data_IF_453526614950
#
_entry.id   IF_453526614950
#
_cell.length_a   1.000
_cell.length_b   1.000
_cell.length_c   1.000
_cell.angle_alpha   90.00
_cell.angle_beta   90.00
_cell.angle_gamma   90.00
#
_symmetry.space_group_name_H-M   'P 1'
#
loop_
_entity.id
_entity.type
_entity.pdbx_description
1 polymer ?
#
# COMPACT_ATOMS: atom_id res chain seq x y z
N UNK A 1 -11.19 39.72 -49.87
CA UNK A 1 -9.94 38.36 -49.42
C UNK A 1 -9.70 38.92 -48.19
N UNK A 2 -9.96 38.17 -47.26
CA UNK A 2 -9.78 38.51 -45.48
C UNK A 2 -9.38 37.61 -45.19
N UNK A 3 -8.05 37.48 -44.44
CA UNK A 3 -7.31 36.79 -44.08
C UNK A 3 -8.20 35.59 -42.72
N UNK A 4 -8.04 34.43 -42.78
CA UNK A 4 -8.54 33.83 -41.64
C UNK A 4 -7.41 34.13 -40.18
N UNK A 5 -7.88 34.49 -39.01
CA UNK A 5 -7.08 34.67 -37.57
C UNK A 5 -6.98 33.30 -37.57
N UNK A 6 -5.56 32.02 -37.67
CA UNK A 6 -5.03 31.02 -37.15
C UNK A 6 -5.77 31.72 -35.33
N UNK A 7 -6.39 30.88 -34.95
CA UNK A 7 -6.29 30.72 -33.12
C UNK A 7 -5.04 29.97 -32.88
N UNK A 8 -4.70 30.44 -31.72
CA UNK A 8 -3.56 29.90 -31.06
C UNK A 8 -4.14 28.28 -30.55
N UNK A 9 -3.24 27.91 -31.09
CA UNK A 9 -2.92 26.05 -31.04
C UNK A 9 -2.59 25.79 -29.82
N UNK A 10 -3.55 25.19 -28.74
CA UNK A 10 -3.73 25.31 -27.43
C UNK A 10 -3.15 23.78 -27.55
N UNK A 11 -1.81 23.82 -26.94
CA UNK A 11 -0.86 22.52 -26.96
C UNK A 11 -1.69 21.69 -25.95
N UNK A 12 -2.41 20.45 -26.36
CA UNK A 12 -2.95 19.41 -25.70
C UNK A 12 -2.28 18.84 -24.43
N UNK A 13 -2.43 18.70 -23.54
CA UNK A 13 -1.27 17.64 -22.53
C UNK A 13 -1.32 16.51 -23.42
N UNK A 14 0.14 15.79 -23.37
CA UNK A 14 0.06 14.70 -24.06
C UNK A 14 -0.49 13.23 -23.11
N UNK A 15 -1.76 12.93 -23.21
CA UNK A 15 -2.53 12.10 -22.54
C UNK A 15 -2.10 11.00 -23.32
N UNK A 16 -1.69 9.91 -22.83
CA UNK A 16 -1.76 8.69 -22.55
C UNK A 16 -2.72 8.35 -22.66
N UNK A 17 -4.19 7.85 -23.34
CA UNK A 17 -4.88 6.78 -22.61
C UNK A 17 -4.63 5.23 -23.05
N UNK A 18 -4.17 4.65 -22.02
CA UNK A 18 -4.55 3.39 -22.96
C UNK A 18 -5.46 2.76 -22.35
N UNK A 19 -5.96 1.80 -23.18
CA UNK A 19 -7.23 0.50 -23.02
C UNK A 19 -6.97 -0.75 -23.45
N UNK A 20 -7.94 -1.88 -23.13
CA UNK A 20 -7.54 -3.08 -23.60
C UNK A 20 -6.19 -3.54 -24.35
N UNK A 21 -5.19 -2.88 -23.26
CA UNK A 21 -3.53 -3.39 -24.11
C UNK A 21 -2.78 -3.83 -22.70
N UNK A 22 -1.94 -4.64 -23.09
CA UNK A 22 -0.76 -5.02 -22.34
C UNK A 22 0.68 -4.19 -22.67
N UNK A 23 1.04 -3.36 -21.42
CA UNK A 23 1.82 -2.19 -21.90
C UNK A 23 3.31 -2.60 -21.38
N UNK A 24 4.40 -2.96 -21.73
CA UNK A 24 5.43 -3.21 -20.99
C UNK A 24 6.09 -1.77 -20.07
N UNK A 25 6.04 -0.56 -20.80
CA UNK A 25 6.54 0.80 -20.38
C UNK A 25 5.77 2.05 -20.92
N UNK A 26 4.94 2.52 -19.76
CA UNK A 26 4.71 3.76 -19.92
C UNK A 26 5.21 4.79 -19.68
N UNK A 27 5.89 5.91 -20.41
CA UNK A 27 6.16 7.54 -19.45
C UNK A 27 5.80 8.35 -20.34
N UNK A 28 5.11 8.93 -19.33
CA UNK A 28 4.46 10.38 -19.53
C UNK A 28 4.03 11.25 -18.96
N UNK A 29 3.53 12.77 -18.69
CA UNK A 29 3.15 13.82 -17.70
C UNK A 29 1.85 13.02 -17.34
N UNK A 30 0.90 12.47 -18.08
CA UNK A 30 -0.19 11.87 -17.54
C UNK A 30 -0.37 10.56 -18.18
N UNK A 31 -0.63 9.97 -17.15
CA UNK A 31 -1.08 8.58 -17.43
C UNK A 31 -2.60 7.89 -17.10
N UNK A 32 -3.62 7.67 -17.84
CA UNK A 32 -4.90 7.11 -17.74
C UNK A 32 -5.01 5.64 -18.38
N UNK A 33 -5.38 4.82 -17.36
CA UNK A 33 -5.55 3.31 -17.73
C UNK A 33 -7.03 2.94 -17.46
N UNK A 34 -7.64 2.24 -18.32
CA UNK A 34 -8.68 1.68 -18.04
C UNK A 34 -8.83 0.54 -18.43
N UNK A 35 -8.89 -0.77 -17.96
CA UNK A 35 -8.96 -2.31 -18.49
C UNK A 35 -7.63 -2.96 -18.74
N UNK A 36 -6.72 -2.26 -18.62
CA UNK A 36 -5.55 -2.54 -19.55
C UNK A 36 -4.52 -2.89 -18.22
N UNK A 37 -3.13 -3.20 -18.68
CA UNK A 37 -2.14 -3.78 -17.78
C UNK A 37 -0.84 -3.39 -18.28
N UNK A 38 0.22 -2.76 -17.34
CA UNK A 38 1.29 -2.13 -17.48
C UNK A 38 2.44 -2.65 -16.97
N UNK A 39 3.60 -3.22 -16.83
CA UNK A 39 4.66 -3.39 -16.29
C UNK A 39 5.01 -2.25 -15.75
N UNK A 40 5.63 -1.34 -16.36
CA UNK A 40 6.28 0.05 -15.74
C UNK A 40 5.56 1.34 -16.17
N UNK A 41 5.03 2.25 -14.99
CA UNK A 41 4.28 3.57 -15.27
C UNK A 41 5.29 4.16 -14.85
N UNK A 42 5.87 5.94 -15.34
CA UNK A 42 6.65 6.54 -14.55
C UNK A 42 5.74 7.86 -15.50
N UNK A 43 5.09 8.57 -14.33
CA UNK A 43 4.00 9.87 -14.86
C UNK A 43 4.61 10.34 -13.72
N UNK A 44 3.59 11.74 -13.72
CA UNK A 44 3.42 13.38 -12.59
C UNK A 44 2.06 12.09 -12.19
N UNK A 45 1.09 12.21 -12.97
CA UNK A 45 -0.21 11.78 -12.75
C UNK A 45 -0.51 10.49 -13.14
N UNK A 46 -0.65 9.47 -12.63
CA UNK A 46 -1.46 7.83 -12.87
C UNK A 46 -2.62 7.93 -12.33
N UNK A 47 -3.47 7.51 -13.41
CA UNK A 47 -4.66 7.43 -12.92
C UNK A 47 -5.47 5.80 -13.41
N UNK A 48 -5.74 5.16 -12.46
CA UNK A 48 -6.28 3.55 -12.95
C UNK A 48 -7.25 3.24 -12.72
N UNK A 49 -8.26 2.93 -13.41
CA UNK A 49 -9.62 1.88 -13.17
C UNK A 49 -9.47 0.83 -13.93
N UNK A 50 -10.05 -0.12 -13.28
CA UNK A 50 -9.88 -1.60 -13.55
C UNK A 50 -8.71 -1.98 -14.45
N UNK A 51 -7.08 -1.35 -13.51
CA UNK A 51 -6.06 -2.15 -14.28
C UNK A 51 -5.39 -2.91 -13.50
N UNK A 52 -3.88 -3.67 -14.12
CA UNK A 52 -3.37 -3.73 -13.07
C UNK A 52 -2.02 -2.93 -13.62
N UNK A 53 -0.90 -2.68 -12.75
CA UNK A 53 0.67 -2.31 -13.03
C UNK A 53 1.43 -2.98 -12.20
N UNK A 54 2.60 -3.29 -12.57
CA UNK A 54 3.58 -3.88 -11.77
C UNK A 54 4.44 -3.18 -10.69
N UNK A 55 4.96 -2.25 -11.92
CA UNK A 55 5.53 -1.10 -10.92
C UNK A 55 5.37 0.39 -11.20
N UNK A 56 4.16 1.37 -10.47
CA UNK A 56 4.23 2.53 -10.59
C UNK A 56 5.26 3.33 -9.60
N UNK A 57 5.74 4.41 -10.32
CA UNK A 57 6.52 5.70 -10.21
C UNK A 57 5.62 6.84 -10.79
N UNK A 58 5.39 7.88 -9.52
CA UNK A 58 4.68 9.20 -9.70
C UNK A 58 4.84 10.35 -8.47
N UNK A 59 4.18 11.32 -8.52
CA UNK A 59 3.92 12.28 -7.73
C UNK A 59 2.44 11.61 -7.57
N UNK A 60 1.10 11.61 -8.15
CA UNK A 60 0.34 11.82 -7.81
C UNK A 60 -0.31 10.09 -8.38
N UNK A 61 -1.09 9.87 -7.90
CA UNK A 61 -1.75 8.23 -8.50
C UNK A 61 -2.98 7.96 -7.14
N UNK A 62 -3.87 7.77 -8.31
CA UNK A 62 -5.45 7.32 -8.10
C UNK A 62 -5.93 5.89 -8.73
N UNK A 63 -6.13 4.73 -7.80
CA UNK A 63 -6.07 4.08 -8.31
C UNK A 63 -7.72 3.40 -7.74
N UNK A 64 -8.64 3.05 -9.08
CA UNK A 64 -9.87 2.36 -8.54
C UNK A 64 -10.08 0.93 -8.83
N UNK A 65 -10.35 -0.19 -8.24
CA UNK A 65 -10.78 -1.56 -8.64
C UNK A 65 -9.87 -1.75 -9.88
N UNK A 66 -8.38 -1.41 -8.52
CA UNK A 66 -7.18 -1.68 -9.77
C UNK A 66 -6.21 -2.55 -8.54
N UNK A 67 -5.36 -3.30 -9.43
CA UNK A 67 -4.13 -3.59 -8.79
C UNK A 67 -2.76 -3.25 -9.03
N UNK A 68 -1.74 -3.59 -7.86
CA UNK A 68 -0.52 -2.89 -8.38
C UNK A 68 0.24 -3.61 -7.61
N UNK A 69 1.93 -3.76 -8.11
CA UNK A 69 2.88 -5.12 -6.97
C UNK A 69 3.65 -4.02 -6.90
N UNK A 70 4.50 -2.66 -6.61
CA UNK A 70 5.09 -1.38 -5.86
C UNK A 70 4.08 -0.42 -6.53
N UNK A 71 4.27 0.62 -5.59
CA UNK A 71 3.74 1.64 -5.66
C UNK A 71 4.56 2.83 -4.84
N UNK A 72 5.49 4.06 -5.82
CA UNK A 72 6.45 5.34 -5.13
C UNK A 72 5.55 6.55 -5.33
N UNK A 73 5.48 6.72 -4.86
CA UNK A 73 4.45 8.40 -4.90
C UNK A 73 4.64 9.51 -3.77
N UNK A 74 4.30 10.75 -3.85
CA UNK A 74 4.23 11.40 -2.81
C UNK A 74 3.24 11.31 -2.20
N UNK A 75 2.09 11.12 -3.48
CA UNK A 75 0.19 10.84 -2.61
C UNK A 75 -0.05 9.47 -3.22
N UNK A 76 -0.89 8.71 -2.45
CA UNK A 76 -1.39 7.58 -3.09
C UNK A 76 -2.72 7.07 -2.66
N UNK A 77 -3.76 7.71 -3.59
CA UNK A 77 -5.29 6.82 -3.15
C UNK A 77 -5.16 5.79 -3.92
N UNK A 78 -5.90 5.00 -2.97
CA UNK A 78 -6.76 3.88 -3.65
C UNK A 78 -7.95 3.49 -3.16
N UNK A 79 -8.93 3.53 -3.78
CA UNK A 79 -10.39 3.29 -3.29
C UNK A 79 -10.86 1.95 -2.52
N UNK A 80 -10.12 1.35 -3.99
CA UNK A 80 -10.44 -0.34 -4.02
C UNK A 80 -9.82 -0.97 -4.69
N UNK A 81 -8.63 -2.24 -4.15
CA UNK A 81 -7.50 -2.64 -5.04
C UNK A 81 -7.08 -3.63 -3.98
N UNK A 82 -5.58 -4.62 -4.88
CA UNK A 82 -5.07 -4.65 -4.10
C UNK A 82 -3.29 -4.23 -4.75
N UNK A 83 -2.64 -3.84 -3.01
CA UNK A 83 -1.41 -3.25 -3.60
C UNK A 83 -0.45 -3.85 -2.77
N UNK A 84 0.65 -4.21 -3.36
CA UNK A 84 1.78 -5.16 -2.80
C UNK A 84 2.78 -4.10 -1.59
N UNK A 85 3.55 -3.42 -2.46
CA UNK A 85 4.34 -2.29 -2.03
C UNK A 85 4.23 -0.93 -2.14
N UNK A 86 3.32 -0.16 -1.04
CA UNK A 86 3.29 0.91 -1.17
C UNK A 86 4.35 2.01 -0.29
N UNK A 87 5.25 3.62 -1.11
CA UNK A 87 5.45 4.11 -0.30
C UNK A 87 5.23 5.34 -0.55
N UNK A 88 5.32 6.17 0.25
CA UNK A 88 4.23 7.92 -0.34
C UNK A 88 4.79 8.79 0.82
N UNK A 89 4.57 9.60 1.02
CA UNK A 89 4.68 10.63 1.86
C UNK A 89 3.25 10.70 3.08
N UNK A 90 2.16 10.76 2.03
CA UNK A 90 0.29 10.57 2.21
C UNK A 90 0.10 8.94 1.79
N UNK A 91 -0.67 8.43 2.42
CA UNK A 91 -1.11 6.84 1.45
C UNK A 91 -2.55 7.12 1.83
N UNK A 92 -3.48 7.00 1.29
CA UNK A 92 -4.83 6.74 1.88
C UNK A 92 -5.28 5.61 0.78
N UNK A 93 -5.76 4.19 1.64
CA UNK A 93 -5.77 3.06 0.81
C UNK A 93 -7.11 2.41 1.56
N UNK A 94 -7.88 2.09 0.40
CA UNK A 94 -9.25 1.23 0.72
C UNK A 94 -9.04 0.00 0.19
N UNK A 95 -9.12 -1.40 0.47
CA UNK A 95 -8.75 -2.56 0.06
C UNK A 95 -7.84 -3.44 0.92
N UNK A 96 -7.21 -4.26 -0.01
CA UNK A 96 -5.95 -5.35 0.80
C UNK A 96 -4.52 -4.61 0.37
N UNK A 97 -4.00 -4.06 1.17
CA UNK A 97 -2.13 -3.88 1.05
C UNK A 97 -1.44 -4.93 1.78
N UNK A 98 -0.25 -5.55 0.82
CA UNK A 98 0.84 -6.02 1.98
C UNK A 98 1.49 -5.37 2.82
N UNK A 99 1.95 -4.34 2.09
CA UNK A 99 3.23 -3.69 2.89
C UNK A 99 2.84 -2.37 2.59
N UNK A 100 2.73 -1.40 3.41
CA UNK A 100 2.59 0.39 3.49
C UNK A 100 3.45 0.82 4.40
N UNK A 101 4.81 1.58 3.67
CA UNK A 101 5.54 2.32 4.07
C UNK A 101 5.10 4.01 4.23
N UNK A 102 4.54 4.62 5.13
CA UNK A 102 4.55 6.06 4.55
C UNK A 102 4.77 6.79 5.72
N UNK A 103 4.48 8.38 5.20
CA UNK A 103 4.79 9.37 6.54
C UNK A 103 3.16 9.53 7.44
N UNK A 104 2.06 9.41 6.69
CA UNK A 104 0.75 9.87 6.86
C UNK A 104 0.31 8.58 6.25
N UNK A 105 -0.69 7.67 6.87
CA UNK A 105 -1.40 6.40 6.43
C UNK A 105 -3.04 6.78 7.05
N UNK A 106 -3.91 6.91 5.76
CA UNK A 106 -5.19 6.77 6.21
C UNK A 106 -5.68 5.50 5.34
N UNK A 107 -5.97 4.57 6.59
CA UNK A 107 -6.58 3.25 6.19
C UNK A 107 -8.01 2.97 6.40
N UNK A 108 -8.71 3.08 5.48
CA UNK A 108 -10.61 1.87 6.18
C UNK A 108 -10.61 1.22 5.53
N UNK A 109 -11.54 0.27 6.08
CA UNK A 109 -12.11 -0.75 5.86
C UNK A 109 -11.37 -1.51 4.86
N UNK A 110 -9.78 -1.93 5.65
CA UNK A 110 -8.52 -2.66 4.77
C UNK A 110 -7.95 -3.84 5.43
N UNK A 111 -7.59 -4.55 4.31
CA UNK A 111 -7.00 -5.38 5.31
C UNK A 111 -4.96 -5.32 4.78
N UNK A 112 -4.76 -4.50 5.83
CA UNK A 112 -2.73 -4.35 5.59
C UNK A 112 -1.82 -5.60 6.24
N UNK A 113 -0.85 -6.24 5.24
CA UNK A 113 -0.21 -7.19 6.50
C UNK A 113 1.01 -6.32 7.42
N UNK A 114 1.77 -5.23 6.82
CA UNK A 114 2.85 -4.71 7.90
C UNK A 114 2.58 -3.33 6.86
N UNK A 115 1.89 -2.42 7.90
CA UNK A 115 1.88 -0.94 8.47
C UNK A 115 2.72 -0.25 8.75
N UNK A 116 3.66 0.86 8.43
CA UNK A 116 4.75 1.07 9.40
C UNK A 116 4.82 3.04 8.58
N UNK A 117 4.01 3.49 10.07
CA UNK A 117 4.53 5.33 9.52
C UNK A 117 4.52 6.23 10.72
N UNK A 118 4.43 7.02 10.24
CA UNK A 118 5.03 8.09 11.81
C UNK A 118 3.49 8.64 12.56
N UNK A 119 2.64 9.09 11.44
CA UNK A 119 0.64 9.09 11.42
C UNK A 119 0.24 8.10 10.67
N UNK A 120 -0.61 7.23 11.75
CA UNK A 120 -1.56 6.47 11.22
C UNK A 120 -3.13 6.45 11.81
N UNK A 121 -3.67 6.88 10.53
CA UNK A 121 -5.50 7.14 11.09
C UNK A 121 -5.81 5.72 10.02
N UNK A 122 -6.62 5.01 11.37
CA UNK A 122 -6.91 3.32 10.92
C UNK A 122 -8.18 3.07 11.19
N UNK A 123 -9.19 3.06 10.46
CA UNK A 123 -10.48 2.66 10.62
C UNK A 123 -11.12 1.28 9.83
N UNK A 124 -11.36 0.49 10.96
CA UNK A 124 -11.95 -0.92 10.70
C UNK A 124 -10.63 -1.82 10.10
N UNK A 125 -9.81 -1.67 9.90
CA UNK A 125 -8.15 -2.39 9.48
C UNK A 125 -7.59 -3.60 10.25
N UNK A 126 -7.81 -3.93 9.40
CA UNK A 126 -7.22 -5.46 9.66
C UNK A 126 -5.60 -5.81 9.85
N UNK A 127 -4.57 -5.86 10.25
CA UNK A 127 -3.51 -6.04 10.29
C UNK A 127 -2.62 -7.22 11.03
N UNK A 128 -1.38 -7.55 10.25
CA UNK A 128 -0.76 -8.59 11.17
C UNK A 128 0.45 -7.74 12.03
N UNK A 129 0.72 -7.14 11.85
CA UNK A 129 1.89 -5.63 12.23
C UNK A 129 2.05 -4.38 11.98
N UNK A 130 1.42 -3.70 12.86
CA UNK A 130 1.50 -1.94 12.93
C UNK A 130 2.77 -1.54 13.50
N UNK A 131 3.49 -0.64 13.37
CA UNK A 131 4.31 0.37 13.34
C UNK A 131 4.20 1.63 13.33
N UNK A 132 3.63 2.37 14.55
CA UNK A 132 3.39 3.71 14.13
C UNK A 132 3.96 4.68 15.64
N UNK A 133 4.22 5.46 15.22
CA UNK A 133 4.94 6.63 16.19
C UNK A 133 2.96 7.43 16.54
N UNK A 134 2.30 7.81 16.38
CA UNK A 134 0.82 7.98 16.33
C UNK A 134 -0.17 7.17 15.48
N UNK A 135 -1.22 6.42 16.01
CA UNK A 135 -2.66 5.81 15.91
C UNK A 135 -3.48 6.12 16.02
N UNK A 136 -4.50 6.24 15.28
CA UNK A 136 -5.64 6.59 15.79
C UNK A 136 -6.77 6.12 14.81
N UNK A 137 -8.05 5.68 15.85
CA UNK A 137 -8.50 4.49 15.03
C UNK A 137 -9.33 3.52 15.70
N UNK A 138 -9.77 2.48 15.17
CA UNK A 138 -10.07 1.17 15.44
C UNK A 138 -9.68 0.63 14.57
N UNK A 139 -8.30 -0.36 15.28
CA UNK A 139 -7.85 -1.48 14.33
C UNK A 139 -7.55 -2.92 14.87
N UNK A 140 -7.75 -3.90 14.08
CA UNK A 140 -8.24 -5.35 15.07
C UNK A 140 -6.76 -5.57 14.02
N UNK A 141 -5.78 -5.98 14.92
CA UNK A 141 -4.44 -6.41 14.54
C UNK A 141 -4.54 -8.21 14.81
N UNK A 142 -4.53 -8.87 14.17
CA UNK A 142 -4.71 -10.25 13.80
C UNK A 142 -3.80 -10.93 15.15
N UNK A 143 -2.66 -10.44 15.47
CA UNK A 143 -1.74 -10.51 16.62
C UNK A 143 -2.07 -9.66 17.25
N UNK A 144 -2.83 -9.70 18.43
CA UNK A 144 -3.07 -8.58 19.10
C UNK A 144 -2.14 -8.71 20.18
N UNK A 145 -1.66 -7.55 21.45
CA UNK A 145 -0.85 -7.37 22.18
C UNK A 145 -1.50 -8.67 23.47
N UNK A 146 -2.56 -8.35 23.39
CA UNK A 146 -3.46 -9.77 24.78
C UNK A 146 -3.02 -10.90 24.21
N UNK A 147 -3.78 -11.18 22.53
CA UNK A 147 -2.58 -12.79 22.15
C UNK A 147 -0.95 -13.04 22.22
N UNK A 148 -0.19 -12.06 22.01
CA UNK A 148 1.22 -12.58 22.36
C UNK A 148 0.98 -12.44 23.72
N UNK A 149 0.67 -11.59 24.39
CA UNK A 149 1.10 -11.57 25.81
C UNK A 149 0.84 -12.73 26.87
N UNK A 150 -0.27 -13.44 26.27
CA UNK A 150 -0.79 -14.50 26.96
C UNK A 150 -0.16 -15.70 26.04
N UNK A 151 0.32 -15.97 24.83
CA UNK A 151 0.92 -16.61 24.25
C UNK A 151 2.32 -16.86 24.63
N UNK A 152 3.31 -15.36 25.16
CA UNK A 152 4.55 -15.39 25.85
C UNK A 152 4.49 -16.01 27.05
N UNK A 153 3.60 -15.72 27.88
CA UNK A 153 3.44 -15.94 29.70
C UNK A 153 3.64 -17.47 29.32
N UNK A 154 2.11 -17.87 28.87
CA UNK A 154 2.19 -19.67 28.18
C UNK A 154 3.66 -20.41 28.28
N UNK A 155 4.23 -20.35 27.13
CA UNK A 155 5.15 -20.27 26.77
C UNK A 155 6.68 -20.19 27.40
N UNK A 156 6.61 -18.83 28.17
CA UNK A 156 7.96 -18.93 28.76
C UNK A 156 7.47 -19.78 30.34
N UNK A 157 6.71 -20.11 30.76
CA UNK A 157 6.37 -20.71 31.63
C UNK A 157 6.40 -22.06 31.67
N UNK A 158 5.90 -22.65 30.61
CA UNK A 158 6.02 -24.01 30.10
C UNK A 158 7.91 -24.22 30.12
N UNK A 159 8.58 -23.34 28.93
CA UNK A 159 9.81 -23.53 29.06
C UNK A 159 10.71 -22.62 29.60
N UNK A 160 10.09 -22.66 31.00
CA UNK A 160 11.32 -22.03 32.12
C UNK A 160 10.86 -23.19 33.25
N UNK A 161 9.69 -24.17 33.31
CA UNK A 161 9.65 -25.35 33.95
C UNK A 161 10.26 -26.12 33.79
N UNK A 162 10.81 -26.49 31.97
CA UNK A 162 11.39 -27.56 31.36
C UNK A 162 13.22 -27.72 31.50
N UNK A 163 13.40 -26.39 31.72
CA UNK A 163 14.95 -26.12 31.66
C UNK A 163 15.07 -26.55 33.03
N UNK A 164 14.07 -25.43 34.26
CA UNK A 164 14.47 -25.88 35.82
C UNK A 164 14.77 -27.67 36.05
N UNK A 165 13.28 -28.04 35.42
CA UNK A 165 13.44 -29.86 35.54
C UNK A 165 14.24 -30.53 34.79
N UNK A 166 15.12 -30.18 33.64
CA UNK A 166 16.67 -30.76 32.57
C UNK A 166 17.30 -29.96 33.95
N UNK A 167 17.73 -29.23 33.78
CA UNK A 167 18.70 -28.92 34.96
C UNK A 167 18.72 -29.67 36.05
N UNK A 168 17.41 -29.35 37.12
CA UNK A 168 17.93 -31.02 38.58
C UNK A 168 18.11 -32.15 38.34
N UNK A 169 17.70 -32.92 36.69
CA UNK A 169 17.90 -34.36 36.62
C UNK A 169 18.88 -34.48 36.05
N UNK A 170 19.87 -33.15 35.33
CA UNK A 170 20.96 -32.89 34.93
C UNK A 170 22.19 -33.07 35.79
N UNK A 171 21.76 -32.78 37.12
CA UNK A 171 22.67 -31.99 37.67
C UNK A 171 23.20 -33.27 38.79
N UNK A 172 22.23 -34.33 38.85
CA UNK A 172 22.34 -35.37 39.52
C UNK A 172 23.07 -37.15 39.12
N UNK A 173 24.01 -36.96 38.16
CA UNK A 173 24.56 -37.74 37.59
C UNK A 173 26.16 -36.71 37.51
#
# INVERSE_FOLDING_TARGET
MVEPEELPEFASPQVTTISQADVQSVTAEWVQMHQADAEMITADDVELHQSAAANVKATLVHARQSAMAAVHAENVSVETGAVGFVQAEKSSTNGYTAVIAAGSANVQHSAVGYLVGRDVHAENVRTILLLGRNVQGNVTTTFDTRGALIAGLVSGLFGGLMLLLGRFLLRRN
#
